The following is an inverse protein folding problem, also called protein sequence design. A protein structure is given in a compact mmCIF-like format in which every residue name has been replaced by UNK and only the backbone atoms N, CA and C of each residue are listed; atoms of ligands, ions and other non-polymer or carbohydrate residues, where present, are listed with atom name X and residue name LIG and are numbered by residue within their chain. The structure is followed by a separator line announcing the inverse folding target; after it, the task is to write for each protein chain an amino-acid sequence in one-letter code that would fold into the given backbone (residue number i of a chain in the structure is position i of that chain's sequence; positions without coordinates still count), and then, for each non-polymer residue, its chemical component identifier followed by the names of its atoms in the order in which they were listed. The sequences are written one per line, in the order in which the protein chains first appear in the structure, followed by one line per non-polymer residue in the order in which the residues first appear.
data_IF_060678666438
#
_entry.id   IF_060678666438
#
_cell.length_a   1.000
_cell.length_b   1.000
_cell.length_c   1.000
_cell.angle_alpha   90.00
_cell.angle_beta   90.00
_cell.angle_gamma   90.00
#
_symmetry.space_group_name_H-M   'P 1'
#
loop_
_entity.id
_entity.type
_entity.pdbx_description
1 polymer ?
#
# COMPACT_ATOMS: atom_id res chain seq x y z
N UNK A 1 7.67 27.84 -25.06
CA UNK A 1 7.62 26.77 -24.25
C UNK A 1 8.89 26.46 -22.64
N UNK A 2 8.59 26.93 -21.83
CA UNK A 2 9.25 26.34 -20.89
C UNK A 2 8.86 24.85 -20.88
N UNK A 3 10.44 24.08 -20.75
CA UNK A 3 10.35 22.34 -20.57
C UNK A 3 9.90 22.14 -19.56
N UNK A 4 8.86 21.56 -19.24
CA UNK A 4 8.60 20.38 -17.92
C UNK A 4 9.68 20.32 -17.13
N UNK A 5 10.17 20.48 -16.18
CA UNK A 5 11.54 20.33 -15.03
C UNK A 5 11.22 18.72 -15.21
N UNK A 6 12.29 17.81 -15.24
CA UNK A 6 12.54 16.40 -15.72
C UNK A 6 12.45 16.04 -14.34
N UNK A 7 11.69 14.95 -13.90
CA UNK A 7 11.02 14.23 -13.20
C UNK A 7 12.67 13.26 -12.45
N UNK A 8 13.17 13.55 -11.65
CA UNK A 8 14.11 13.17 -10.98
C UNK A 8 14.48 11.89 -10.98
N UNK A 9 15.52 10.90 -11.75
CA UNK A 9 15.54 9.70 -12.28
C UNK A 9 16.29 8.93 -10.51
N UNK A 10 16.51 9.79 -10.15
CA UNK A 10 16.92 8.74 -8.77
C UNK A 10 15.66 8.51 -7.94
N UNK A 11 14.44 9.36 -7.65
CA UNK A 11 13.39 9.16 -7.51
C UNK A 11 12.80 8.00 -8.24
N UNK A 12 12.69 8.01 -9.61
CA UNK A 12 12.22 6.95 -9.95
C UNK A 12 13.09 5.41 -10.44
N UNK A 13 14.01 5.55 -9.85
CA UNK A 13 14.86 4.40 -9.33
C UNK A 13 14.40 3.28 -8.45
N UNK A 14 14.08 4.63 -7.32
CA UNK A 14 13.60 4.32 -6.26
C UNK A 14 12.48 3.35 -5.94
N UNK A 15 11.67 3.55 -6.53
CA UNK A 15 9.97 3.23 -6.89
C UNK A 15 10.41 2.22 -7.47
N UNK A 16 11.31 2.02 -8.83
CA UNK A 16 11.30 0.64 -9.19
C UNK A 16 11.88 -0.44 -8.67
N UNK A 17 12.96 0.28 -7.83
CA UNK A 17 13.62 -1.13 -6.93
C UNK A 17 12.90 -1.48 -5.76
N UNK A 18 12.54 -0.77 -5.33
CA UNK A 18 10.98 -1.57 -4.21
C UNK A 18 9.63 -2.33 -4.89
N UNK A 19 9.44 -1.76 -5.70
CA UNK A 19 8.35 -2.32 -6.91
C UNK A 19 8.89 -3.72 -6.92
N UNK A 20 10.30 -3.75 -7.63
CA UNK A 20 10.88 -5.06 -8.16
C UNK A 20 11.02 -6.34 -6.90
N UNK A 21 11.37 -5.41 -5.97
CA UNK A 21 12.13 -6.07 -4.42
C UNK A 21 10.62 -7.06 -3.95
N UNK A 22 9.35 -5.95 -3.77
CA UNK A 22 8.36 -6.52 -3.00
C UNK A 22 7.26 -7.51 -4.53
N UNK A 23 7.61 -7.09 -5.72
CA UNK A 23 7.59 -8.11 -6.99
C UNK A 23 8.14 -10.01 -6.86
N UNK A 24 9.14 -9.74 -6.19
CA UNK A 24 9.91 -11.00 -6.07
C UNK A 24 9.23 -11.93 -5.05
N UNK A 25 8.54 -11.35 -3.75
CA UNK A 25 8.14 -12.32 -2.48
C UNK A 25 6.91 -12.50 -2.70
N UNK A 26 6.00 -11.86 -3.71
CA UNK A 26 4.61 -12.06 -3.75
C UNK A 26 4.69 -13.37 -4.82
N UNK A 27 3.68 -14.45 -4.23
CA UNK A 27 3.75 -15.71 -5.39
C UNK A 27 2.82 -14.55 -7.03
N UNK A 28 3.21 -15.36 -7.92
CA UNK A 28 1.94 -14.99 -9.13
C UNK A 28 0.71 -15.03 -9.02
N UNK A 29 0.12 -15.86 -8.26
CA UNK A 29 -1.15 -16.32 -8.25
C UNK A 29 -2.01 -14.92 -7.48
N UNK A 30 -1.06 -14.79 -6.12
CA UNK A 30 -1.78 -13.64 -5.32
C UNK A 30 -1.75 -11.83 -5.96
N UNK A 31 -0.71 -11.65 -6.72
CA UNK A 31 -0.10 -10.62 -7.64
C UNK A 31 -0.97 -10.50 -8.76
N UNK A 32 -1.98 -10.87 -9.26
CA UNK A 32 -2.18 -11.41 -10.34
C UNK A 32 -2.94 -10.15 -10.99
N UNK A 33 -4.02 -9.36 -10.27
CA UNK A 33 -4.69 -8.58 -10.24
C UNK A 33 -4.02 -7.20 -9.50
N UNK A 34 -2.90 -6.98 -9.32
CA UNK A 34 -2.23 -5.71 -8.30
C UNK A 34 -2.38 -4.72 -9.80
N UNK A 35 -1.71 -5.31 -10.60
CA UNK A 35 -1.89 -3.95 -11.41
C UNK A 35 -3.02 -3.14 -12.02
N UNK A 36 -4.60 -3.48 -11.92
CA UNK A 36 -5.27 -3.06 -11.85
C UNK A 36 -6.40 -2.84 -10.80
N UNK A 37 -6.09 -3.34 -9.48
CA UNK A 37 -6.36 -3.04 -8.45
C UNK A 37 -6.60 -1.56 -7.99
N UNK A 38 -8.08 -0.55 -8.32
CA UNK A 38 -8.23 0.71 -7.67
C UNK A 38 -8.02 0.49 -5.86
N UNK A 39 -7.54 2.13 -5.36
CA UNK A 39 -8.12 2.13 -4.35
C UNK A 39 -9.35 1.62 -3.73
N UNK A 40 -10.36 1.62 -4.53
CA UNK A 40 -11.54 1.85 -3.87
C UNK A 40 -12.27 0.23 -3.78
N UNK A 41 -11.46 -0.62 -5.08
CA UNK A 41 -11.29 -2.29 -4.89
C UNK A 41 -10.99 -2.40 -3.36
N UNK A 42 -10.11 -2.11 -2.82
CA UNK A 42 -9.40 -2.15 -1.61
C UNK A 42 -10.10 -2.24 -0.81
N UNK A 43 -10.71 -0.68 -0.61
CA UNK A 43 -11.44 -0.35 0.43
C UNK A 43 -13.10 -1.10 0.30
N UNK A 44 -13.99 -1.30 -0.63
CA UNK A 44 -14.55 -2.28 -0.81
C UNK A 44 -14.24 -4.03 -0.23
N UNK A 45 -13.09 -4.43 -0.07
CA UNK A 45 -12.64 -5.61 0.20
C UNK A 45 -12.29 -5.37 1.53
N UNK A 46 -11.99 -4.42 1.55
CA UNK A 46 -11.64 -4.29 3.30
C UNK A 46 -13.67 -4.17 4.08
N UNK A 47 -14.21 -3.45 3.43
CA UNK A 47 -15.80 -3.06 4.10
C UNK A 47 -16.37 -4.97 3.91
N UNK A 48 -15.72 -5.86 2.96
CA UNK A 48 -16.58 -6.99 3.07
C UNK A 48 -15.73 -8.05 3.88
N UNK A 49 -14.61 -7.52 4.47
CA UNK A 49 -13.66 -8.57 5.45
C UNK A 49 -14.95 -8.13 7.08
N UNK A 50 -15.11 -6.98 6.94
CA UNK A 50 -15.65 -6.36 7.96
C UNK A 50 -16.94 -7.69 8.50
N UNK A 51 -17.52 -7.54 7.15
CA UNK A 51 -18.85 -8.35 7.48
C UNK A 51 -18.60 -9.68 7.76
N UNK A 52 -17.31 -9.91 7.15
CA UNK A 52 -17.50 -11.60 7.51
C UNK A 52 -16.87 -11.87 8.88
N UNK A 53 -15.88 -10.71 9.43
CA UNK A 53 -15.66 -10.57 10.48
C UNK A 53 -17.03 -10.84 11.74
N UNK A 54 -18.12 -9.62 11.00
CA UNK A 54 -18.41 -9.96 12.08
C UNK A 54 -19.74 -11.13 11.97
N UNK A 55 -19.68 -11.54 11.08
CA UNK A 55 -21.09 -12.98 10.90
C UNK A 55 -20.06 -14.40 11.47
N UNK A 56 -18.69 -14.08 11.91
CA UNK A 56 -18.14 -14.96 12.93
C UNK A 56 -17.88 -14.35 14.36
N UNK A 57 -18.85 -13.50 14.87
CA UNK A 57 -18.61 -12.61 16.34
C UNK A 57 -17.02 -12.45 16.30
N UNK A 58 -16.29 -12.03 15.56
CA UNK A 58 -15.42 -11.78 15.55
C UNK A 58 -14.51 -10.11 14.73
N UNK A 59 -15.56 -9.29 15.09
CA UNK A 59 -15.86 -7.81 14.72
C UNK A 59 -14.45 -7.37 15.01
N UNK A 60 -13.84 -6.19 14.52
CA UNK A 60 -12.81 -5.63 14.30
C UNK A 60 -12.86 -4.24 13.88
N UNK A 61 -12.41 -3.20 14.21
CA UNK A 61 -12.79 -1.87 14.18
C UNK A 61 -12.16 -1.44 13.21
N UNK A 62 -12.31 -1.58 12.05
CA UNK A 62 -12.03 -1.80 10.07
C UNK A 62 -11.72 0.06 9.74
N UNK A 63 -12.76 1.00 10.31
CA UNK A 63 -12.80 2.13 10.42
C UNK A 63 -11.29 2.80 10.84
N UNK A 64 -10.66 2.21 11.41
CA UNK A 64 -9.22 2.96 11.73
C UNK A 64 -8.01 2.62 10.53
N UNK A 65 -8.50 2.24 9.30
CA UNK A 65 -8.06 2.17 7.83
C UNK A 65 -8.28 3.69 7.00
N UNK A 66 -9.57 3.88 7.53
CA UNK A 66 -10.10 5.30 6.64
C UNK A 66 -8.89 6.11 6.66
N UNK A 67 -8.02 6.69 7.81
CA UNK A 67 -6.96 7.53 7.49
C UNK A 67 -6.31 7.79 6.52
N UNK A 68 -5.76 5.72 6.66
CA UNK A 68 -4.86 5.25 5.36
C UNK A 68 -5.13 5.75 3.54
N UNK A 69 -6.37 5.12 3.59
CA UNK A 69 -7.29 5.28 2.81
C UNK A 69 -7.18 6.67 1.95
N UNK A 70 -7.47 7.54 2.99
CA UNK A 70 -7.77 9.40 2.50
C UNK A 70 -6.01 9.33 2.06
N UNK A 71 -5.46 9.13 3.04
CA UNK A 71 -4.29 9.81 2.84
C UNK A 71 -3.76 9.08 1.53
N UNK A 72 -3.53 8.05 1.05
CA UNK A 72 -3.35 6.96 -0.35
C UNK A 72 -3.96 7.57 -1.50
N UNK A 73 -5.17 7.95 -1.20
CA UNK A 73 -5.42 8.61 -2.30
C UNK A 73 -5.17 10.15 -2.79
N UNK A 74 -5.08 11.22 -1.60
CA UNK A 74 -3.94 12.02 -1.69
C UNK A 74 -2.76 11.65 -2.37
N UNK A 75 -1.94 11.26 -1.71
CA UNK A 75 -0.50 10.75 -1.93
C UNK A 75 0.10 10.27 -3.29
N UNK A 76 -1.32 9.26 -4.17
CA UNK A 76 -1.26 8.98 -5.38
C UNK A 76 -1.07 9.59 -6.31
N UNK A 77 -2.05 11.03 -6.40
CA UNK A 77 -2.19 11.86 -7.07
C UNK A 77 -0.87 12.75 -7.51
N UNK A 78 -0.19 12.66 -6.99
CA UNK A 78 1.36 13.12 -6.94
C UNK A 78 2.67 12.02 -6.75
N UNK A 79 2.76 11.22 -6.29
CA UNK A 79 3.49 9.83 -6.54
C UNK A 79 3.33 9.82 -8.14
N UNK A 80 2.29 9.62 -8.41
CA UNK A 80 1.66 9.06 -10.14
C UNK A 80 3.18 9.70 -11.23
N UNK A 81 3.63 10.77 -11.02
CA UNK A 81 4.58 11.94 -11.78
C UNK A 81 5.38 11.00 -11.72
N UNK A 82 6.17 10.06 -10.58
CA UNK A 82 7.19 9.36 -10.99
C UNK A 82 7.15 7.95 -10.98
N UNK A 83 5.95 7.27 -11.19
CA UNK A 83 5.79 5.77 -11.96
C UNK A 83 5.72 6.07 -13.17
N UNK A 84 5.48 7.46 -14.18
CA UNK A 84 5.59 7.88 -15.23
C UNK A 84 4.93 6.61 -16.21
N UNK A 85 3.70 6.30 -15.94
CA UNK A 85 3.02 5.39 -16.55
C UNK A 85 3.37 3.86 -16.58
N UNK A 86 3.85 3.12 -15.76
CA UNK A 86 4.25 2.37 -14.90
C UNK A 86 3.27 1.95 -13.91
N UNK A 87 2.96 0.56 -14.15
CA UNK A 87 1.29 0.05 -12.84
C UNK A 87 2.22 0.15 -11.46
N UNK A 88 3.23 0.99 -11.17
CA UNK A 88 3.39 0.73 -10.07
C UNK A 88 2.91 1.40 -8.80
N UNK A 89 2.14 2.24 -9.45
CA UNK A 89 1.18 2.51 -8.18
C UNK A 89 0.25 1.83 -7.40
N UNK A 90 -1.00 0.62 -7.84
CA UNK A 90 -1.19 0.13 -7.10
C UNK A 90 -0.57 -1.17 -6.17
N UNK A 91 0.82 -0.99 -6.57
CA UNK A 91 1.63 -1.81 -4.98
C UNK A 91 1.63 -0.96 -3.57
N UNK A 92 1.41 0.60 -3.90
CA UNK A 92 0.88 1.09 -2.25
C UNK A 92 -0.36 0.82 -1.68
N UNK A 93 -1.39 -0.20 -2.25
CA UNK A 93 -2.74 -0.74 -1.93
C UNK A 93 -2.59 -1.86 -1.99
N UNK A 94 -3.20 -2.46 -3.08
CA UNK A 94 -3.07 -3.78 -3.54
C UNK A 94 -3.08 -5.20 -2.58
N UNK A 95 -1.83 -5.18 -2.18
CA UNK A 95 -1.15 -6.31 -1.06
C UNK A 95 -1.82 -5.85 -0.10
N UNK A 96 -2.38 -4.50 0.59
CA UNK A 96 -3.18 -4.11 1.95
C UNK A 96 -4.22 -5.34 1.97
N UNK A 97 -5.30 -5.81 1.08
CA UNK A 97 -6.32 -6.81 0.52
C UNK A 97 -5.46 -7.98 1.05
N UNK A 98 -4.82 -8.48 0.28
CA UNK A 98 -3.66 -10.04 1.00
C UNK A 98 -3.52 -9.76 2.36
N UNK A 99 -2.64 -8.86 2.89
CA UNK A 99 -2.34 -8.68 4.57
C UNK A 99 -3.25 -8.69 4.81
N UNK A 100 -4.70 -8.24 5.41
CA UNK A 100 -5.68 -8.00 6.20
C UNK A 100 -6.16 -9.02 6.43
N UNK A 101 -6.37 -10.02 4.48
CA UNK A 101 -7.29 -11.24 4.73
C UNK A 101 -6.42 -12.44 5.19
N UNK A 102 -5.36 -12.64 5.20
CA UNK A 102 -4.57 -13.36 6.17
C UNK A 102 -4.34 -13.18 7.32
N UNK A 103 -4.05 -11.93 7.83
CA UNK A 103 -3.96 -11.63 9.20
C UNK A 103 -5.56 -11.67 9.89
N UNK A 104 -6.36 -11.53 9.44
CA UNK A 104 -7.79 -12.01 9.83
C UNK A 104 -8.18 -12.99 10.70
N UNK A 105 -7.12 -14.05 10.41
CA UNK A 105 -7.14 -15.38 10.95
C UNK A 105 -6.20 -15.33 12.13
N UNK A 106 -6.19 -14.10 12.76
CA UNK A 106 -4.97 -14.09 13.64
C UNK A 106 -5.40 -12.86 14.56
N UNK A 107 -6.00 -12.79 15.53
CA UNK A 107 -6.52 -11.66 16.16
C UNK A 107 -5.20 -10.88 16.85
N UNK A 108 -4.07 -11.14 17.06
CA UNK A 108 -3.31 -10.71 17.58
C UNK A 108 -2.39 -9.44 16.36
N UNK A 109 -2.53 -11.01 15.38
CA UNK A 109 -1.63 -10.22 14.09
C UNK A 109 -2.81 -9.14 13.08
N UNK A 110 -3.70 -8.86 13.40
CA UNK A 110 -4.69 -8.54 12.71
C UNK A 110 -4.58 -7.25 13.32
N UNK A 111 -5.12 -7.30 15.07
CA UNK A 111 -4.51 -5.56 15.25
C UNK A 111 -3.29 -5.24 15.37
N UNK A 112 -2.36 -5.57 15.16
CA UNK A 112 -0.93 -5.26 15.18
C UNK A 112 -0.68 -4.72 13.82
N UNK A 113 -1.30 -5.19 12.72
CA UNK A 113 -1.63 -4.90 10.67
C UNK A 113 -2.13 -3.58 11.26
N UNK A 114 -3.46 -3.29 11.59
CA UNK A 114 -4.16 -1.99 11.55
C UNK A 114 -3.50 -1.02 12.06
N UNK A 115 -2.81 -1.19 13.75
CA UNK A 115 -2.19 0.00 13.93
C UNK A 115 -1.24 0.53 13.05
N UNK A 116 -0.27 -0.72 12.22
CA UNK A 116 0.83 -0.43 11.30
C UNK A 116 0.01 0.05 10.46
N UNK A 117 -1.19 0.29 9.64
CA UNK A 117 -1.55 1.01 8.75
C UNK A 117 -2.05 2.45 9.06
N UNK A 118 -2.31 1.95 10.39
CA UNK A 118 -3.12 3.85 11.22
C UNK A 118 -1.61 4.93 10.95
N UNK A 119 -0.50 4.09 11.44
CA UNK A 119 0.57 5.01 11.93
C UNK A 119 1.14 5.65 10.43
N UNK A 120 1.32 4.48 9.31
CA UNK A 120 1.62 5.17 8.20
C UNK A 120 0.65 6.25 7.69
N UNK A 121 -0.50 6.29 8.10
CA UNK A 121 -1.81 7.47 7.41
C UNK A 121 -1.16 9.00 7.97
N UNK A 122 -0.34 9.38 9.15
CA UNK A 122 -0.06 10.44 9.91
C UNK A 122 0.66 11.33 8.46
N UNK A 123 1.74 10.45 8.48
CA UNK A 123 2.93 11.53 7.33
C UNK A 123 1.97 12.01 5.90
N UNK A 124 1.19 11.11 5.48
CA UNK A 124 0.55 11.08 4.14
C UNK A 124 -0.64 12.57 4.15
N UNK A 125 -0.88 12.81 4.87
CA UNK A 125 -1.76 14.21 4.74
C UNK A 125 -0.35 15.45 4.38
N UNK A 126 0.94 15.38 4.96
CA UNK A 126 1.97 16.66 4.41
C UNK A 126 1.97 16.37 3.04
N UNK A 127 2.34 15.50 2.95
CA UNK A 127 2.63 15.40 0.91
C UNK A 127 1.81 15.85 0.33
N UNK A 128 0.40 16.05 0.17
CA UNK A 128 -0.65 16.86 -0.48
C UNK A 128 -0.78 18.26 -0.38
N UNK A 129 -0.20 18.70 1.07
CA UNK A 129 0.10 19.96 0.82
C UNK A 129 1.09 20.65 0.75
N UNK A 130 2.18 19.61 0.88
CA UNK A 130 3.83 20.50 0.42
C UNK A 130 3.77 20.39 -0.84
N UNK A 131 3.23 19.50 -1.81
CA UNK A 131 3.53 19.20 -3.48
C UNK A 131 2.71 20.09 -4.33
N UNK A 132 1.99 20.85 -3.82
CA UNK A 132 1.86 22.36 -4.55
C UNK A 132 3.78 23.19 -4.34
N UNK A 133 3.79 23.21 -4.00
CA UNK A 133 4.76 24.07 -3.52
C UNK A 133 6.56 23.75 -4.11
N UNK A 134 6.49 22.16 -4.16
CA UNK A 134 8.40 21.45 -3.94
C UNK A 134 7.53 20.29 -5.43
N UNK A 135 6.78 19.91 -5.80
CA UNK A 135 6.76 18.99 -6.78
C UNK A 135 7.90 18.47 -7.66
N UNK A 136 8.43 20.27 -8.52
CA UNK A 136 9.48 19.96 -9.15
C UNK A 136 10.71 20.24 -8.42
N UNK A 137 11.34 20.03 -7.45
CA UNK A 137 12.20 19.89 -6.36
C UNK A 137 12.58 18.64 -6.59
N UNK A 138 14.06 18.46 -7.08
CA UNK A 138 14.44 16.62 -6.90
C UNK A 138 14.56 15.91 -5.57
N UNK A 139 15.02 17.07 -4.41
CA UNK A 139 14.94 16.44 -3.16
C UNK A 139 13.67 16.16 -2.59
N UNK A 140 12.35 16.52 -2.81
CA UNK A 140 11.12 16.65 -2.52
C UNK A 140 10.42 14.95 -3.66
N UNK A 141 10.47 15.20 -4.70
CA UNK A 141 10.32 14.34 -5.69
C UNK A 141 10.94 13.07 -4.67
N UNK A 142 12.48 13.04 -4.34
CA UNK A 142 13.06 12.01 -3.63
C UNK A 142 12.41 11.37 -2.25
N UNK A 143 11.73 12.58 -1.62
CA UNK A 143 11.22 12.18 -0.26
C UNK A 143 9.89 10.96 -0.81
N UNK A 144 9.07 11.66 -1.44
CA UNK A 144 8.17 10.96 -1.96
C UNK A 144 8.80 9.52 -2.41
N UNK A 145 9.36 9.29 -3.51
CA UNK A 145 10.05 7.73 -3.73
C UNK A 145 10.50 7.18 -2.45
N UNK A 146 10.90 7.39 -1.52
CA UNK A 146 11.50 6.76 -0.43
C UNK A 146 10.17 6.36 0.56
N UNK A 147 9.23 7.35 0.46
CA UNK A 147 8.08 7.16 1.68
C UNK A 147 7.21 5.80 0.58
N UNK A 148 7.09 6.15 -0.82
CA UNK A 148 6.79 4.63 -1.55
C UNK A 148 7.50 3.49 -1.11
N UNK A 149 9.08 3.60 -1.34
CA UNK A 149 9.53 2.36 -0.60
C UNK A 149 8.78 1.82 0.56
N UNK A 150 8.95 2.94 1.39
CA UNK A 150 8.85 2.37 2.67
C UNK A 150 7.76 1.88 3.30
N UNK A 151 6.24 2.49 2.31
CA UNK A 151 4.80 1.41 2.51
C UNK A 151 5.10 0.06 1.71
N UNK A 152 5.94 -0.24 0.71
CA UNK A 152 6.18 -1.47 0.09
C UNK A 152 7.10 -2.24 1.07
N UNK A 153 7.97 -2.00 1.52
CA UNK A 153 8.82 -2.58 2.74
C UNK A 153 7.68 -2.63 4.15
N UNK A 154 7.08 -2.14 4.20
CA UNK A 154 6.03 -2.27 5.51
C UNK A 154 5.27 -3.76 4.86
N UNK A 155 4.49 -3.70 3.52
CA UNK A 155 3.72 -4.72 3.02
C UNK A 155 4.38 -5.73 2.90
N UNK A 156 5.95 -5.89 2.74
CA UNK A 156 6.86 -7.05 2.55
C UNK A 156 6.92 -7.95 4.04
N UNK A 157 7.31 -6.70 5.12
CA UNK A 157 6.95 -7.69 6.28
C UNK A 157 6.04 -7.90 7.18
N UNK A 158 5.30 -7.80 6.71
CA UNK A 158 3.94 -8.03 6.79
C UNK A 158 3.48 -9.27 5.83
N UNK A 159 3.59 -9.65 4.72
CA UNK A 159 3.78 -10.92 4.00
C UNK A 159 4.30 -11.55 4.62
N UNK A 160 6.21 -11.40 5.19
CA UNK A 160 6.74 -12.64 5.12
C UNK A 160 6.70 -12.83 6.67
N UNK A 161 5.75 -12.20 7.53
CA UNK A 161 5.70 -12.31 9.13
C UNK A 161 4.36 -13.57 8.69
N UNK A 162 3.10 -13.19 8.03
CA UNK A 162 2.62 -14.22 7.56
C UNK A 162 2.51 -15.38 6.48
N UNK A 163 3.98 -15.48 6.08
CA UNK A 163 3.93 -16.59 5.45
C UNK A 163 5.02 -17.86 6.71
N UNK A 164 5.65 -16.93 7.49
CA UNK A 164 6.01 -17.97 8.76
C UNK A 164 5.05 -18.59 10.04
N UNK A 165 3.64 -17.60 9.66
CA UNK A 165 3.14 -18.23 10.64
C UNK A 165 1.96 -19.70 10.40
N UNK A 166 2.48 -20.18 9.13
CA UNK A 166 2.08 -22.05 8.49
C UNK A 166 1.13 -22.07 7.96
N UNK A 167 1.18 -23.42 7.13
CA UNK A 167 0.77 -23.16 5.71
C UNK A 167 -1.12 -23.12 5.89
N UNK A 168 -1.18 -22.24 4.58
CA UNK A 168 -2.43 -22.36 4.17
C UNK A 168 -3.48 -23.04 4.40
N UNK A 169 -4.81 -23.57 5.05
CA UNK A 169 -5.75 -24.50 5.18
C UNK A 169 -6.10 -24.99 3.19
N UNK A 170 -6.36 -25.73 2.78
CA UNK A 170 -6.51 -25.67 1.62
C UNK A 170 -8.07 -26.01 1.19
N UNK A 171 -9.00 -25.27 2.44
CA UNK A 171 -10.16 -25.31 2.25
C UNK A 171 -10.64 -23.84 1.29
N UNK A 172 -10.29 -22.94 0.42
CA UNK A 172 -10.75 -22.39 -0.71
C UNK A 172 -10.07 -22.07 -1.67
N UNK A 173 -9.63 -23.57 -2.51
CA UNK A 173 -10.12 -23.77 -3.83
C UNK A 173 -11.66 -24.63 -4.15
#
# INVERSE_FOLDING_TARGET
MPLKPAVSALARNTIKSAHDELDRIISPGEKRDFAETTLRDVQNAALKLEDQLAARQSLRNMRRLMPLFRGLEHYSKVAEILCNGTPFMPWIWAPITLILRVASEYVEAFETIIKGYASIAEPLKRFGILSNAFIDEPGFQQTLAVFYADILTFHKLGIDVLYVLGPFPEALR
#
